data_IF_898861297665
#
_entry.id   IF_898861297665
#
_cell.length_a   1.000
_cell.length_b   1.000
_cell.length_c   1.000
_cell.angle_alpha   90.00
_cell.angle_beta   90.00
_cell.angle_gamma   90.00
#
_symmetry.space_group_name_H-M   'P 1'
#
loop_
_entity.id
_entity.type
_entity.pdbx_description
1 polymer ?
#
# COMPACT_ATOMS: atom_id res chain seq x y z
N UNK A 1 -6.94 4.55 -23.94
CA UNK A 1 -6.03 3.43 -23.14
C UNK A 1 -5.84 3.69 -21.68
N UNK A 2 -5.37 5.35 -21.60
CA UNK A 2 -4.69 5.07 -20.31
C UNK A 2 -5.70 5.33 -18.69
N UNK A 3 -6.83 5.96 -19.40
CA UNK A 3 -8.16 5.41 -17.83
C UNK A 3 -8.16 4.42 -17.84
N UNK A 4 -7.86 3.18 -18.12
CA UNK A 4 -7.79 1.97 -17.45
C UNK A 4 -6.54 1.80 -16.51
N UNK A 5 -5.80 2.20 -16.47
CA UNK A 5 -4.60 2.16 -15.48
C UNK A 5 -4.68 2.92 -13.97
N UNK A 6 -5.00 4.05 -14.35
CA UNK A 6 -5.78 4.66 -12.93
C UNK A 6 -6.97 3.66 -12.27
N UNK A 7 -7.59 3.26 -12.75
CA UNK A 7 -8.72 2.15 -12.37
C UNK A 7 -8.10 0.79 -11.83
N UNK A 8 -7.63 0.16 -12.74
CA UNK A 8 -6.33 -0.96 -12.51
C UNK A 8 -5.61 -0.56 -11.41
N UNK A 9 -4.85 0.24 -10.96
CA UNK A 9 -4.26 0.78 -9.81
C UNK A 9 -5.17 1.26 -8.50
N UNK A 10 -6.19 1.88 -8.98
CA UNK A 10 -6.95 1.92 -7.64
C UNK A 10 -7.72 0.97 -7.29
N UNK A 11 -8.52 0.10 -8.27
CA UNK A 11 -9.33 -0.87 -7.91
C UNK A 11 -8.29 -2.23 -7.64
N UNK A 12 -6.92 -1.92 -8.57
CA UNK A 12 -6.05 -3.42 -7.72
C UNK A 12 -5.84 -2.79 -6.10
N UNK A 13 -5.37 -1.79 -5.80
CA UNK A 13 -5.59 -1.05 -4.17
C UNK A 13 -6.98 -1.58 -3.56
N UNK A 14 -8.02 -1.72 -4.27
CA UNK A 14 -9.50 -2.04 -3.48
C UNK A 14 -9.48 -3.58 -3.37
N UNK A 15 -8.56 -4.57 -4.38
CA UNK A 15 -8.82 -5.83 -4.67
C UNK A 15 -7.11 -6.07 -3.86
N UNK A 16 -6.22 -5.45 -3.68
CA UNK A 16 -4.84 -5.82 -3.35
C UNK A 16 -5.25 -5.81 -2.04
N UNK A 17 -5.96 -6.50 -0.74
CA UNK A 17 -5.96 -6.47 0.48
C UNK A 17 -4.52 -7.07 0.99
N UNK A 18 -3.08 -6.38 0.49
CA UNK A 18 -1.93 -7.05 1.04
C UNK A 18 -0.93 -6.86 2.49
N UNK A 19 -0.22 -7.63 2.18
CA UNK A 19 0.36 -8.47 3.73
C UNK A 19 0.33 -8.00 5.18
N UNK A 20 0.88 -8.19 6.26
CA UNK A 20 0.67 -8.12 7.49
C UNK A 20 0.48 -9.85 8.65
N UNK A 21 0.69 -9.85 9.95
CA UNK A 21 0.79 -8.89 10.75
C UNK A 21 1.83 -8.75 12.34
N UNK A 22 2.37 -8.04 12.60
CA UNK A 22 3.16 -7.60 13.78
C UNK A 22 4.43 -6.81 14.24
N UNK A 23 3.47 -5.60 14.36
CA UNK A 23 4.80 -4.18 14.72
C UNK A 23 4.11 -3.35 14.02
N UNK A 24 3.02 -3.17 13.26
CA UNK A 24 2.31 -2.32 12.17
C UNK A 24 2.00 -0.72 12.83
N UNK A 25 2.05 -1.05 14.16
CA UNK A 25 2.09 0.37 15.09
C UNK A 25 3.68 1.14 14.72
N UNK A 26 4.53 0.54 14.93
CA UNK A 26 5.98 0.86 15.01
C UNK A 26 6.30 1.60 13.13
N UNK A 27 5.50 0.80 12.67
CA UNK A 27 5.80 0.93 10.93
C UNK A 27 4.55 2.35 10.57
N UNK A 28 3.67 2.33 11.38
CA UNK A 28 2.64 3.60 11.05
C UNK A 28 3.19 4.94 11.45
N UNK A 29 4.50 4.68 13.02
CA UNK A 29 4.98 5.95 13.37
C UNK A 29 5.93 6.36 12.26
N UNK A 30 6.48 5.74 11.23
CA UNK A 30 7.57 5.73 10.14
C UNK A 30 6.82 6.09 8.90
N UNK A 31 5.70 6.09 8.57
CA UNK A 31 4.29 6.77 7.62
C UNK A 31 3.94 7.85 7.59
N UNK A 32 4.25 8.37 6.73
CA UNK A 32 3.60 10.26 6.67
C UNK A 32 2.10 10.14 6.85
N UNK A 33 1.43 11.54 7.90
CA UNK A 33 0.52 11.10 7.94
C UNK A 33 -0.43 12.00 6.58
N UNK A 34 0.37 12.49 5.35
CA UNK A 34 -0.30 13.07 4.40
C UNK A 34 -0.13 11.22 2.96
N UNK A 35 0.05 10.87 3.84
CA UNK A 35 0.17 9.37 2.85
C UNK A 35 -1.20 9.51 2.50
N UNK A 36 -1.49 8.91 1.18
CA UNK A 36 -3.16 8.68 0.45
C UNK A 36 -3.24 6.99 1.29
N UNK A 37 -2.41 6.02 0.78
CA UNK A 37 -2.43 4.70 1.32
C UNK A 37 -1.25 4.00 1.78
N UNK A 38 -1.81 3.21 2.70
CA UNK A 38 -0.47 2.04 3.30
C UNK A 38 -0.82 0.76 3.45
N UNK A 39 -0.18 -0.11 2.90
CA UNK A 39 -0.32 -0.91 2.21
C UNK A 39 1.17 -1.89 3.31
N UNK A 40 0.74 -2.84 4.36
CA UNK A 40 1.73 -3.50 5.20
C UNK A 40 2.16 -4.81 4.42
N UNK A 41 3.14 -5.36 5.13
CA UNK A 41 3.49 -6.83 4.44
C UNK A 41 4.47 -7.21 5.85
N UNK A 42 4.69 -8.47 5.86
CA UNK A 42 4.83 -9.41 6.85
C UNK A 42 5.22 -11.16 6.50
N UNK A 43 4.60 -11.67 5.02
CA UNK A 43 5.47 -12.92 4.71
C UNK A 43 5.39 -13.13 3.30
N UNK A 44 6.64 -13.84 2.92
CA UNK A 44 6.50 -13.97 1.71
C UNK A 44 4.87 -14.60 0.92
N UNK A 45 4.88 -13.90 -0.29
CA UNK A 45 3.13 -14.28 -0.80
C UNK A 45 3.24 -15.71 -1.04
N UNK A 46 2.26 -16.15 -1.31
CA UNK A 46 1.89 -17.39 -2.15
C UNK A 46 2.46 -16.92 -3.79
N UNK A 47 2.67 -17.35 -4.56
CA UNK A 47 3.59 -17.17 -6.17
C UNK A 47 2.22 -16.67 -6.67
N UNK A 48 1.08 -17.23 -6.86
CA UNK A 48 -0.38 -16.96 -6.94
C UNK A 48 -0.86 -15.53 -6.92
N UNK A 49 -0.68 -15.18 -5.64
CA UNK A 49 -1.05 -13.55 -5.67
C UNK A 49 0.16 -12.54 -6.31
N UNK A 50 1.29 -13.18 -6.91
CA UNK A 50 2.03 -11.81 -7.74
C UNK A 50 1.12 -12.01 -9.41
N UNK A 51 0.66 -13.30 -9.57
CA UNK A 51 -0.46 -13.11 -11.05
C UNK A 51 -1.76 -12.34 -11.09
N UNK A 52 -1.93 -11.36 -9.71
CA UNK A 52 -2.88 -10.41 -9.44
C UNK A 52 -2.80 -8.97 -9.88
N UNK A 53 -1.47 -8.65 -9.69
CA UNK A 53 -1.21 -7.54 -9.87
C UNK A 53 -1.01 -7.57 -11.47
N UNK A 54 -2.09 -6.56 -11.70
CA UNK A 54 -2.52 -6.00 -13.29
C UNK A 54 -0.43 -5.46 -13.81
N UNK A 55 -0.66 -6.30 -14.78
CA UNK A 55 0.94 -5.91 -15.32
C UNK A 55 0.89 -4.32 -15.98
N UNK A 56 1.88 -3.25 -15.21
CA UNK A 56 2.49 -1.70 -15.48
C UNK A 56 1.46 -1.55 -14.38
N UNK A 57 0.50 -1.57 -13.45
CA UNK A 57 -0.03 -1.06 -12.16
C UNK A 57 1.21 -0.63 -11.21
N UNK A 58 2.01 -1.39 -11.16
CA UNK A 58 3.71 -0.75 -9.92
C UNK A 58 4.52 -0.27 -10.68
N UNK A 59 4.58 0.95 -10.44
CA UNK A 59 5.70 2.07 -11.37
C UNK A 59 7.25 1.64 -10.52
N UNK A 60 6.93 0.52 -9.77
CA UNK A 60 8.34 -0.10 -9.91
C UNK A 60 7.95 -1.54 -10.40
N UNK A 61 9.33 -2.05 -10.82
CA UNK A 61 9.39 -3.51 -11.26
C UNK A 61 8.98 -4.71 -10.78
N UNK A 62 7.91 -5.39 -10.94
CA UNK A 62 7.59 -6.48 -10.02
C UNK A 62 8.70 -7.30 -9.07
N UNK A 63 9.44 -7.46 -9.70
CA UNK A 63 10.57 -8.07 -9.41
C UNK A 63 11.17 -7.14 -8.23
N UNK A 64 11.51 -6.34 -7.82
CA UNK A 64 12.43 -5.42 -7.08
C UNK A 64 10.62 -5.49 -5.51
N UNK A 65 9.30 -5.64 -5.82
CA UNK A 65 8.61 -5.80 -4.47
C UNK A 65 8.46 -7.04 -4.01
N UNK A 66 9.19 -7.99 -4.81
CA UNK A 66 9.10 -9.40 -4.78
C UNK A 66 10.27 -9.71 -4.15
N UNK A 67 11.65 -9.65 -4.54
CA UNK A 67 12.70 -9.40 -4.03
C UNK A 67 12.48 -8.64 -2.62
N UNK A 68 11.82 -8.00 -2.09
CA UNK A 68 11.81 -7.23 -1.08
C UNK A 68 10.71 -8.16 -0.31
N UNK A 69 9.69 -8.50 -0.59
CA UNK A 69 8.70 -9.63 0.08
C UNK A 69 8.88 -10.83 0.93
N UNK A 70 10.02 -11.39 -0.16
CA UNK A 70 10.74 -12.75 -0.15
C UNK A 70 11.75 -12.68 1.01
N UNK A 71 12.27 -11.47 1.25
CA UNK A 71 12.83 -11.47 2.26
C UNK A 71 12.70 -11.21 3.91
N UNK A 72 11.17 -11.08 3.97
CA UNK A 72 9.83 -10.91 4.65
C UNK A 72 9.44 -9.79 4.88
N UNK A 73 8.88 -9.08 6.16
CA UNK A 73 8.27 -7.47 6.10
C UNK A 73 8.13 -6.36 5.55
N UNK A 74 7.50 -5.56 4.56
CA UNK A 74 7.76 -4.71 3.76
C UNK A 74 6.68 -3.42 3.80
N UNK A 75 6.59 -2.09 3.96
CA UNK A 75 5.12 -1.46 4.18
C UNK A 75 5.99 -1.14 2.86
N UNK A 76 4.38 -0.37 2.42
CA UNK A 76 4.38 0.14 0.71
C UNK A 76 3.72 1.37 1.19
N UNK A 77 3.48 2.95 1.06
CA UNK A 77 3.04 4.06 1.42
C UNK A 77 2.85 4.56 -0.04
N UNK A 78 1.77 4.68 -0.09
CA UNK A 78 1.30 5.90 -1.51
C UNK A 78 1.38 7.51 -0.95
N UNK A 79 2.31 7.91 -0.74
CA UNK A 79 3.39 9.20 -0.28
C UNK A 79 2.13 10.53 -1.35
N UNK A 80 2.23 10.50 -2.72
CA UNK A 80 1.94 11.26 -3.50
C UNK A 80 1.25 10.28 -4.67
N UNK A 81 0.43 11.24 -5.37
CA UNK A 81 0.14 10.41 -6.89
C UNK A 81 0.76 11.61 -7.93
N UNK A 82 1.14 11.82 -8.96
CA UNK A 82 1.82 12.60 -10.07
C UNK A 82 0.44 13.28 -10.77
N UNK A 83 -0.15 14.12 -11.08
CA UNK A 83 -1.22 15.02 -11.62
C UNK A 83 -1.03 14.58 -12.91
N UNK A 84 0.04 14.57 -13.65
CA UNK A 84 0.71 14.21 -15.15
C UNK A 84 0.37 13.14 -15.92
N UNK A 85 0.83 12.12 -15.00
CA UNK A 85 0.81 10.95 -15.23
C UNK A 85 0.27 9.91 -14.46
N UNK A 86 -0.67 10.42 -13.10
CA UNK A 86 -0.83 9.14 -12.43
C UNK A 86 -0.32 7.95 -11.77
N UNK A 87 1.31 8.48 -12.16
CA UNK A 87 2.12 7.37 -11.61
C UNK A 87 1.93 7.80 -9.98
N UNK A 88 2.38 6.68 -9.09
CA UNK A 88 2.10 6.59 -7.74
C UNK A 88 3.78 6.91 -7.06
N UNK A 89 3.68 7.75 -6.21
CA UNK A 89 4.83 8.01 -5.33
C UNK A 89 5.41 7.40 -4.46
N UNK A 90 5.86 6.53 -4.13
CA UNK A 90 6.08 5.14 -3.12
C UNK A 90 6.58 5.25 -2.40
N UNK A 91 6.75 4.81 -0.76
CA UNK A 91 7.60 5.16 0.34
C UNK A 91 7.57 3.60 0.74
N UNK A 92 8.57 2.91 0.73
CA UNK A 92 9.26 1.16 1.12
C UNK A 92 9.46 1.32 2.45
N UNK A 93 9.16 0.69 3.07
CA UNK A 93 9.21 0.44 4.43
C UNK A 93 10.29 -0.84 4.69
N UNK A 94 11.37 -1.33 4.77
CA UNK A 94 11.43 -2.34 5.60
C UNK A 94 12.55 -2.69 6.77
N UNK A 95 12.30 -4.10 7.33
CA UNK A 95 14.03 -4.07 8.39
C UNK A 95 14.60 -5.54 7.90
N UNK A 96 14.03 -5.99 6.75
CA UNK A 96 14.69 -7.13 6.56
C UNK A 96 15.73 -6.96 5.46
N UNK A 97 16.29 -5.88 4.96
CA UNK A 97 17.11 -5.41 3.96
C UNK A 97 17.36 -4.05 4.76
N UNK A 98 18.65 -4.03 4.90
CA UNK A 98 19.63 -2.64 5.18
C UNK A 98 19.58 -1.68 4.09
N UNK A 99 20.17 -0.48 4.47
CA UNK A 99 19.90 0.50 3.03
C UNK A 99 20.94 0.11 1.89
N UNK A 100 22.10 -0.52 2.77
CA UNK A 100 23.31 -1.20 1.47
C UNK A 100 22.38 -2.46 0.52
N UNK A 101 21.58 -3.09 1.15
CA UNK A 101 20.74 -4.01 0.32
C UNK A 101 19.84 -3.35 -0.92
N UNK A 102 19.02 -2.68 -0.05
CA UNK A 102 17.96 -2.10 -0.90
C UNK A 102 18.13 -1.24 -1.66
N UNK A 103 19.45 -0.03 -1.86
CA UNK A 103 19.85 -0.12 -2.80
C UNK A 103 20.73 -0.70 -3.54
N UNK A 104 21.35 -1.78 -3.51
CA UNK A 104 21.75 -2.68 -4.53
C UNK A 104 20.79 -3.59 -5.32
N UNK A 105 19.56 -3.77 -4.68
CA UNK A 105 18.30 -4.41 -5.59
C UNK A 105 17.43 -3.22 -6.20
N UNK A 106 17.39 -2.02 -6.05
CA UNK A 106 16.99 -0.90 -6.17
C UNK A 106 17.44 -0.12 -7.45
N UNK A 107 19.18 -0.25 -7.22
CA UNK A 107 19.69 0.12 -8.56
C UNK A 107 19.86 -1.17 -9.60
N UNK A 108 19.87 -2.54 -9.35
CA UNK A 108 19.77 -3.04 -10.21
C UNK A 108 18.45 -3.56 -11.31
N UNK A 109 17.11 -3.24 -10.70
CA UNK A 109 15.74 -2.95 -10.87
C UNK A 109 15.71 -1.83 -11.93
N UNK A 110 16.13 -0.39 -11.31
CA UNK A 110 15.75 0.39 -12.11
C UNK A 110 16.96 1.29 -12.82
N UNK A 111 18.47 0.31 -13.04
CA UNK A 111 19.44 0.59 -13.78
C UNK A 111 19.87 2.22 -13.37
N UNK A 112 20.33 2.17 -12.05
CA UNK A 112 20.31 3.35 -11.93
C UNK A 112 22.05 3.53 -10.71
N UNK A 113 22.05 4.20 -10.91
CA UNK A 113 24.08 4.29 -9.80
C UNK A 113 23.67 4.89 -8.62
N UNK A 114 24.38 4.76 -7.49
CA UNK A 114 24.19 5.26 -6.34
C UNK A 114 24.52 6.28 -5.93
N UNK A 115 23.97 7.76 -5.55
CA UNK A 115 25.13 9.06 -5.09
C UNK A 115 24.50 8.71 -3.89
N UNK A 116 25.92 9.14 -2.88
CA UNK A 116 25.47 9.18 -1.78
C UNK A 116 25.67 10.47 -1.25
N UNK A 117 24.66 10.82 -0.55
CA UNK A 117 24.75 12.31 0.75
C UNK A 117 24.48 12.12 1.90
N UNK A 118 24.53 13.22 2.65
CA UNK A 118 24.69 13.01 3.92
C UNK A 118 23.65 12.09 4.75
N UNK A 119 23.28 11.25 4.97
CA UNK A 119 22.45 10.29 5.71
C UNK A 119 21.29 9.80 4.42
N UNK A 120 21.63 9.80 3.39
CA UNK A 120 20.90 9.28 2.56
C UNK A 120 21.42 9.06 0.89
N UNK A 121 21.34 7.89 0.19
CA UNK A 121 21.68 7.43 -0.87
C UNK A 121 20.59 7.59 -1.96
N UNK A 122 20.84 8.28 -3.30
CA UNK A 122 20.07 9.03 -4.13
C UNK A 122 20.30 8.29 -4.94
N UNK A 123 19.48 7.85 -6.08
CA UNK A 123 19.48 6.88 -6.93
C UNK A 123 19.30 7.45 -8.04
N UNK A 124 20.70 7.64 -8.96
CA UNK A 124 20.77 8.42 -10.12
C UNK A 124 20.68 7.45 -11.29
N UNK A 125 19.80 7.87 -12.47
CA UNK A 125 20.09 7.17 -13.90
C UNK A 125 21.00 7.66 -14.58
N UNK A 126 21.27 7.02 -16.01
CA UNK A 126 22.68 7.66 -16.72
C UNK A 126 21.88 9.23 -17.27
N UNK A 127 21.13 9.84 -17.13
CA UNK A 127 20.84 11.15 -17.40
C UNK A 127 21.14 11.94 -16.33
N UNK A 128 21.41 11.80 -15.23
CA UNK A 128 21.84 12.51 -14.05
C UNK A 128 20.45 12.86 -12.93
N UNK A 129 19.64 12.18 -14.06
CA UNK A 129 18.07 12.78 -12.71
C UNK A 129 18.29 11.72 -11.59
N UNK A 130 17.52 11.81 -10.81
CA UNK A 130 17.41 11.22 -9.18
C UNK A 130 15.70 10.62 -9.36
N UNK A 131 15.87 9.28 -9.27
CA UNK A 131 14.50 8.38 -9.26
C UNK A 131 13.79 8.06 -8.55
N UNK A 132 14.32 8.42 -7.05
CA UNK A 132 14.10 7.62 -6.12
C UNK A 132 15.35 8.10 -4.97
N UNK A 133 15.37 7.37 -3.87
CA UNK A 133 16.53 7.54 -2.70
C UNK A 133 16.24 6.45 -1.56
N UNK A 134 17.75 5.74 -1.38
CA UNK A 134 17.13 5.06 0.23
C UNK A 134 17.71 5.62 1.49
N UNK A 135 17.57 5.77 2.57
CA UNK A 135 17.76 6.42 3.73
C UNK A 135 17.58 5.34 5.35
N UNK A 136 18.01 5.14 6.44
CA UNK A 136 17.96 4.16 7.32
C UNK A 136 17.50 5.33 8.10
N UNK A 137 16.32 4.87 9.27
CA UNK A 137 16.43 5.57 10.72
C UNK A 137 15.62 4.66 11.78
N UNK A 138 16.27 4.27 12.78
CA UNK A 138 15.32 3.66 14.12
C UNK A 138 15.13 2.10 13.70
N UNK A 139 16.64 1.66 12.78
CA UNK A 139 16.04 0.44 12.33
C UNK A 139 15.57 -0.13 11.31
N UNK A 140 14.63 0.54 10.41
CA UNK A 140 13.93 0.61 9.23
C UNK A 140 15.10 1.36 7.68
N UNK A 141 14.98 0.72 6.94
CA UNK A 141 15.47 1.09 6.02
C UNK A 141 14.54 1.52 4.75
N UNK A 142 14.37 2.92 4.48
CA UNK A 142 13.49 3.16 3.61
C UNK A 142 13.74 3.79 2.19
N UNK A 143 13.00 2.76 1.18
CA UNK A 143 13.15 3.32 0.03
C UNK A 143 12.12 4.40 -0.81
N UNK A 144 12.52 5.37 -1.17
CA UNK A 144 11.33 6.35 -1.87
C UNK A 144 11.86 6.24 -3.62
N UNK A 145 10.77 6.16 -3.88
CA UNK A 145 10.29 6.26 -5.37
C UNK A 145 9.53 7.35 -5.57
N UNK A 146 9.97 8.45 -6.56
CA UNK A 146 9.35 9.36 -7.10
C UNK A 146 10.38 10.75 -7.27
N UNK A 147 9.92 11.74 -7.23
CA UNK A 147 10.71 13.02 -7.52
C UNK A 147 11.08 14.03 -6.23
N UNK A 148 12.08 14.78 -6.14
CA UNK A 148 12.98 14.93 -4.73
C UNK A 148 12.57 14.56 -3.34
N UNK A 149 13.08 13.58 -3.50
CA UNK A 149 13.98 12.64 -2.09
C UNK A 149 14.41 13.55 -1.45
N UNK A 150 14.67 14.34 -1.64
CA UNK A 150 15.24 15.45 -0.63
C UNK A 150 14.09 16.00 0.42
N UNK A 151 12.52 16.32 -0.04
CA UNK A 151 11.84 16.67 0.42
C UNK A 151 11.02 15.63 1.06
N UNK A 152 10.82 14.70 0.64
CA UNK A 152 10.38 13.30 1.33
C UNK A 152 11.17 12.72 2.28
N UNK A 153 12.49 12.03 2.16
CA UNK A 153 13.06 11.35 2.93
C UNK A 153 13.88 12.20 4.30
N UNK A 154 13.91 13.51 3.30
CA UNK A 154 14.25 14.66 4.29
C UNK A 154 13.49 14.87 5.12
N UNK A 155 12.13 14.86 5.08
CA UNK A 155 11.52 15.12 6.33
C UNK A 155 11.21 13.80 6.80
N UNK A 156 10.93 12.74 6.62
CA UNK A 156 10.88 10.88 6.88
C UNK A 156 12.00 11.56 7.96
N UNK A 157 13.09 11.59 7.63
CA UNK A 157 14.01 11.18 8.44
C UNK A 157 14.02 12.34 9.83
N UNK A 158 13.33 13.27 9.67
CA UNK A 158 13.27 14.32 11.06
C UNK A 158 11.50 14.35 11.40
N UNK A 159 10.60 13.20 10.97
CA UNK A 159 9.10 13.25 11.15
C UNK A 159 9.08 12.82 12.60
N UNK A 160 8.36 13.62 13.07
CA UNK A 160 7.67 13.29 14.87
C UNK A 160 6.58 12.30 14.59
N UNK A 161 6.30 11.72 16.17
CA UNK A 161 4.66 10.55 15.95
C UNK A 161 3.88 11.63 15.51
N UNK A 162 3.47 12.64 15.63
CA UNK A 162 2.62 13.52 15.48
C UNK A 162 2.20 13.86 14.11
N UNK A 163 3.38 13.74 13.19
CA UNK A 163 2.87 14.07 11.78
C UNK A 163 2.62 12.30 10.83
N UNK A 164 3.16 11.17 11.75
CA UNK A 164 2.86 9.83 11.14
C UNK A 164 1.35 9.43 11.33
N UNK A 165 1.06 8.28 10.61
CA UNK A 165 -0.29 7.62 10.42
C UNK A 165 -0.72 6.92 11.89
N UNK A 166 0.02 6.56 12.37
CA UNK A 166 0.36 6.72 14.32
C UNK A 166 -0.48 7.40 14.88
N UNK A 167 -0.59 8.36 14.61
CA UNK A 167 -1.04 10.10 15.13
C UNK A 167 -3.12 9.71 14.93
N UNK A 168 -3.49 8.76 13.35
CA UNK A 168 -4.42 9.12 12.91
C UNK A 168 -5.43 8.13 14.47
N UNK A 169 -6.40 8.62 15.21
CA UNK A 169 -7.34 8.30 15.65
C UNK A 169 -8.12 7.23 15.09
N UNK A 170 -8.42 7.61 13.87
CA UNK A 170 -9.74 6.29 13.32
C UNK A 170 -8.99 5.24 12.96
N UNK A 171 -7.47 5.47 12.44
CA UNK A 171 -6.86 4.25 12.43
C UNK A 171 -6.26 3.62 13.45
N UNK A 172 -6.27 3.98 14.55
CA UNK A 172 -5.63 3.69 15.72
C UNK A 172 -6.99 2.31 16.23
N UNK A 173 -8.35 2.82 16.07
CA UNK A 173 -9.17 1.90 16.28
C UNK A 173 -9.13 0.36 15.04
N UNK A 174 -8.47 0.02 14.37
CA UNK A 174 -8.45 -0.40 13.26
C UNK A 174 -6.87 -1.49 13.14
N UNK A 175 -6.00 -1.25 14.22
CA UNK A 175 -4.91 -1.90 13.94
C UNK A 175 -5.17 -3.17 14.64
N UNK A 176 -6.16 -3.50 15.54
CA UNK A 176 -6.00 -5.48 15.66
C UNK A 176 -6.45 -6.03 14.84
N UNK A 177 -6.03 -7.39 14.92
CA UNK A 177 -6.90 -8.21 14.17
C UNK A 177 -5.70 -9.01 13.42
N UNK A 178 -5.42 -10.56 13.41
CA UNK A 178 -4.71 -11.46 12.93
C UNK A 178 -5.31 -11.26 11.26
N UNK A 179 -4.14 -10.69 10.43
CA UNK A 179 -4.67 -10.63 8.61
C UNK A 179 -2.73 -11.00 8.15
N UNK A 180 -2.71 -12.01 7.73
CA UNK A 180 -2.20 -12.08 6.67
C UNK A 180 -1.38 -11.09 5.65
N UNK A 181 -2.65 -10.50 5.35
CA UNK A 181 -3.06 -9.33 4.84
C UNK A 181 -3.65 -7.75 5.23
N UNK A 182 -2.82 -6.52 5.12
CA UNK A 182 -3.59 -5.46 5.64
C UNK A 182 -3.40 -3.97 4.30
N UNK A 183 -4.48 -3.74 4.13
CA UNK A 183 -4.78 -2.14 3.79
C UNK A 183 -5.07 -1.42 4.19
N UNK A 184 -4.38 -0.04 4.84
CA UNK A 184 -4.61 0.84 5.93
C UNK A 184 -5.35 2.27 4.56
N UNK A 185 -6.53 2.92 5.00
CA UNK A 185 -7.17 4.01 3.82
C UNK A 185 -7.32 5.13 5.35
N UNK A 186 -6.31 6.00 5.61
CA UNK A 186 -6.43 6.83 6.50
C UNK A 186 -7.48 7.66 6.12
N UNK A 187 -7.77 8.81 7.34
CA UNK A 187 -8.85 9.74 7.23
C UNK A 187 -8.16 10.96 6.40
N UNK A 188 -6.93 11.29 6.01
CA UNK A 188 -6.36 11.97 4.91
C UNK A 188 -6.91 11.65 3.84
N UNK A 189 -6.45 10.35 3.39
CA UNK A 189 -7.18 10.00 1.87
C UNK A 189 -9.13 10.22 1.66
N UNK A 190 -9.69 9.63 3.06
CA UNK A 190 -11.21 9.68 2.93
C UNK A 190 -11.76 10.81 2.92
N UNK A 191 -10.99 11.94 3.28
CA UNK A 191 -11.40 13.73 3.62
C UNK A 191 -11.27 13.93 2.31
N UNK A 192 -10.01 13.63 1.42
CA UNK A 192 -9.44 14.36 0.21
C UNK A 192 -10.81 13.54 -0.77
N UNK A 193 -10.89 12.21 -1.12
CA UNK A 193 -11.56 11.70 -1.62
C UNK A 193 -13.19 12.56 -1.81
N UNK A 194 -13.84 13.08 -0.47
CA UNK A 194 -14.69 13.53 -0.44
C UNK A 194 -14.95 15.09 -1.18
N UNK A 195 -13.74 15.48 -1.42
CA UNK A 195 -13.61 17.12 -1.91
C UNK A 195 -13.42 16.64 -2.96
N UNK A 196 -12.27 16.11 -3.52
CA UNK A 196 -11.66 15.85 -4.96
C UNK A 196 -12.61 15.94 -5.92
N UNK A 197 -12.60 16.23 -7.12
CA UNK A 197 -13.25 16.31 -8.17
C UNK A 197 -13.37 15.14 -9.09
N UNK A 198 -12.84 13.50 -8.19
CA UNK A 198 -12.39 12.81 -9.26
C UNK A 198 -13.53 11.83 -10.50
N UNK A 199 -14.23 12.25 -9.46
CA UNK A 199 -15.77 11.68 -10.58
C UNK A 199 -15.46 11.95 -12.11
N UNK A 200 -14.77 12.71 -12.93
CA UNK A 200 -14.25 12.53 -13.74
C UNK A 200 -13.37 11.81 -14.64
N UNK A 201 -12.51 11.25 -13.81
CA UNK A 201 -11.55 10.21 -13.71
C UNK A 201 -11.94 8.75 -13.69
N UNK A 202 -13.00 8.92 -12.76
CA UNK A 202 -13.52 6.92 -12.26
C UNK A 202 -14.97 6.79 -12.53
N UNK A 203 -15.09 6.08 -13.03
CA UNK A 203 -16.30 5.03 -13.41
C UNK A 203 -17.08 4.81 -12.33
N UNK A 204 -17.89 4.67 -12.70
CA UNK A 204 -18.93 4.21 -10.73
C UNK A 204 -18.76 5.16 -9.76
N UNK A 205 -18.08 5.80 -9.84
CA UNK A 205 -17.58 7.08 -8.71
C UNK A 205 -19.08 7.50 -8.09
N UNK A 206 -20.28 7.51 -8.95
CA UNK A 206 -21.65 7.95 -8.22
C UNK A 206 -22.06 6.68 -7.11
N UNK A 207 -21.42 5.54 -7.10
CA UNK A 207 -21.72 4.68 -6.29
C UNK A 207 -20.99 4.70 -5.11
N UNK A 208 -19.83 4.80 -5.45
CA UNK A 208 -18.72 4.95 -4.23
C UNK A 208 -19.63 6.36 -3.64
N UNK A 209 -19.72 7.63 -3.66
CA UNK A 209 -20.62 8.72 -3.10
C UNK A 209 -21.74 8.21 -2.47
N UNK A 210 -22.72 7.17 -2.98
CA UNK A 210 -23.61 7.13 -2.33
C UNK A 210 -22.80 6.09 -1.11
N UNK A 211 -21.78 5.29 -1.26
CA UNK A 211 -21.70 4.03 -0.58
C UNK A 211 -20.85 5.25 0.79
N UNK A 212 -20.22 5.58 0.64
CA UNK A 212 -19.56 7.06 1.19
C UNK A 212 -20.64 7.86 1.83
N UNK A 213 -21.48 8.74 1.36
CA UNK A 213 -22.82 9.02 1.83
C UNK A 213 -23.58 8.45 3.12
N UNK A 214 -23.35 7.20 3.04
CA UNK A 214 -24.34 6.18 3.65
C UNK A 214 -23.62 5.48 4.84
N UNK A 215 -22.50 5.04 4.54
CA UNK A 215 -21.74 4.60 5.67
C UNK A 215 -20.97 5.75 6.78
N UNK A 216 -20.88 6.82 5.98
CA UNK A 216 -19.91 7.98 6.47
C UNK A 216 -18.38 7.91 6.82
N UNK A 217 -17.61 7.30 6.11
CA UNK A 217 -16.31 6.89 6.51
C UNK A 217 -15.23 7.68 6.70
N UNK A 218 -14.34 7.32 8.06
CA UNK A 218 -13.09 8.12 8.44
C UNK A 218 -11.78 7.43 8.36
N UNK A 219 -12.10 6.07 8.60
CA UNK A 219 -10.85 5.37 7.67
C UNK A 219 -11.46 3.61 7.42
N UNK A 220 -10.52 3.48 6.95
CA UNK A 220 -10.77 2.11 6.62
C UNK A 220 -9.51 0.94 6.51
N UNK A 221 -9.78 -0.30 6.77
CA UNK A 221 -8.57 -1.28 6.59
C UNK A 221 -9.28 -2.49 6.08
N UNK A 222 -8.69 -2.89 5.00
CA UNK A 222 -8.73 -4.10 3.98
C UNK A 222 -8.43 -5.06 4.68
N UNK A 223 -8.64 -6.14 5.43
CA UNK A 223 -7.66 -7.32 5.49
C UNK A 223 -7.46 -8.58 4.55
N UNK A 224 -7.06 -9.58 4.50
CA UNK A 224 -6.88 -10.75 3.72
C UNK A 224 -6.16 -11.40 4.47
N UNK A 225 -6.47 -13.13 4.61
CA UNK A 225 -5.86 -14.15 5.41
C UNK A 225 -5.36 -14.97 5.11
N UNK A 226 -4.51 -16.08 5.21
CA UNK A 226 -4.22 -17.30 4.49
C UNK A 226 -3.96 -18.58 5.92
N UNK A 227 -5.05 -18.67 6.12
CA UNK A 227 -5.02 -20.12 7.19
C UNK A 227 -5.06 -21.42 6.56
N UNK A 228 -6.27 -22.10 7.18
CA UNK A 228 -6.73 -23.28 6.24
C UNK A 228 -8.02 -22.69 5.59
N UNK A 229 -7.75 -21.93 5.30
CA UNK A 229 -9.01 -21.03 3.74
C UNK A 229 -8.18 -19.49 3.92
N UNK A 230 -9.00 -18.67 2.74
CA UNK A 230 -9.57 -17.65 2.37
C UNK A 230 -10.22 -16.61 3.76
N UNK A 231 -9.45 -15.91 3.68
CA UNK A 231 -10.69 -14.66 4.85
C UNK A 231 -10.61 -13.58 3.73
N UNK A 232 -11.23 -12.22 3.43
CA UNK A 232 -11.17 -11.05 3.41
C UNK A 232 -12.30 -10.85 4.09
N UNK A 233 -12.02 -9.20 4.77
CA UNK A 233 -12.46 -8.49 5.79
C UNK A 233 -11.95 -7.09 5.79
N UNK A 234 -13.43 -6.59 5.20
CA UNK A 234 -13.32 -4.88 5.19
C UNK A 234 -13.81 -4.44 6.65
N UNK A 235 -13.18 -3.39 7.27
CA UNK A 235 -13.41 -2.59 8.43
C UNK A 235 -13.80 -1.22 8.27
N UNK A 236 -14.24 -0.37 8.93
CA UNK A 236 -14.65 0.75 8.64
C UNK A 236 -15.30 1.55 9.92
N UNK A 237 -14.01 2.49 10.59
CA UNK A 237 -14.49 3.62 11.33
C UNK A 237 -15.48 4.53 10.92
N UNK A 238 -16.39 4.61 11.37
CA UNK A 238 -17.89 5.44 10.67
C UNK A 238 -17.49 6.89 11.51
N UNK A 239 -18.04 7.70 11.34
CA UNK A 239 -18.36 9.63 11.94
C UNK A 239 -18.76 9.23 13.10
N UNK A 240 -19.13 8.23 13.58
CA UNK A 240 -19.52 8.45 15.19
C UNK A 240 -18.60 7.18 16.11
N UNK A 241 -17.66 7.33 15.75
CA UNK A 241 -16.36 6.14 16.17
C UNK A 241 -16.40 4.89 16.34
N UNK A 242 -17.70 4.36 15.68
CA UNK A 242 -18.10 3.16 15.90
C UNK A 242 -17.22 2.25 14.51
N UNK A 243 -16.79 0.56 14.70
CA UNK A 243 -16.64 0.25 13.67
C UNK A 243 -17.61 -0.54 13.03
N UNK A 244 -17.52 -0.41 12.12
CA UNK A 244 -18.24 -1.47 10.97
C UNK A 244 -17.51 -2.82 10.35
N UNK A 245 -17.97 -4.18 10.19
CA UNK A 245 -16.64 -5.28 9.89
C UNK A 245 -17.56 -5.84 8.95
N UNK A 246 -17.61 -6.34 7.98
CA UNK A 246 -17.69 -7.25 6.74
C UNK A 246 -16.88 -8.48 6.56
N UNK A 247 -17.06 -9.86 6.63
CA UNK A 247 -16.24 -10.55 6.37
C UNK A 247 -16.35 -11.88 5.57
N UNK A 248 -15.79 -12.03 4.71
CA UNK A 248 -16.02 -13.28 4.03
C UNK A 248 -15.21 -14.25 3.70
N UNK A 249 -15.13 -15.02 4.33
CA UNK A 249 -14.45 -16.63 4.48
C UNK A 249 -14.93 -17.50 3.68
N UNK A 250 -13.52 -18.64 2.61
CA UNK A 250 -13.85 -19.53 2.10
C UNK A 250 -12.67 -20.35 2.95
N UNK A 251 -13.36 -21.64 3.28
CA UNK A 251 -12.07 -22.58 3.87
C UNK A 251 -12.38 -23.78 2.51
N UNK A 252 -11.64 -24.35 2.28
CA UNK A 252 -11.81 -25.72 1.74
C UNK A 252 -10.45 -26.22 2.18
N UNK A 253 -10.21 -27.66 2.39
CA UNK A 253 -9.19 -28.50 2.76
C UNK A 253 -8.03 -29.06 1.61
N UNK A 254 -9.03 -29.13 0.21
CA UNK A 254 -8.15 -29.59 -0.85
C UNK A 254 -8.20 -28.66 -2.05
N UNK A 255 -8.48 -27.28 -2.10
CA UNK A 255 -7.79 -26.17 -3.14
C UNK A 255 -6.62 -25.78 -2.67
N UNK A 256 -5.99 -25.52 -4.03
CA UNK A 256 -4.93 -24.54 -3.80
C UNK A 256 -5.28 -23.23 -3.41
N UNK A 257 -3.93 -22.10 -3.34
CA UNK A 257 -4.27 -20.87 -2.63
C UNK A 257 -4.80 -20.31 -4.34
N UNK A 258 -4.53 -20.67 -5.55
CA UNK A 258 -4.86 -19.66 -6.55
C UNK A 258 -6.24 -20.22 -6.80
N UNK A 259 -6.62 -21.39 -6.21
CA UNK A 259 -8.54 -21.91 -6.89
C UNK A 259 -9.08 -21.20 -5.56
N UNK A 260 -8.83 -20.93 -4.31
CA UNK A 260 -9.44 -20.43 -3.48
C UNK A 260 -9.53 -19.02 -3.78
N UNK A 261 -8.40 -18.31 -4.62
CA UNK A 261 -8.26 -16.98 -5.03
C UNK A 261 -9.39 -16.64 -6.15
N UNK A 262 -9.13 -17.38 -7.16
CA UNK A 262 -10.30 -17.75 -8.05
C UNK A 262 -11.46 -17.66 -7.58
N UNK A 263 -12.17 -18.62 -6.64
CA UNK A 263 -13.44 -18.88 -6.08
C UNK A 263 -13.46 -17.63 -5.33
N UNK A 264 -12.74 -16.87 -4.87
CA UNK A 264 -13.25 -15.65 -4.59
C UNK A 264 -13.40 -14.77 -5.42
N UNK A 265 -12.55 -14.31 -6.14
CA UNK A 265 -13.09 -13.30 -7.52
C UNK A 265 -14.78 -14.09 -7.91
N UNK A 266 -14.61 -14.99 -8.03
CA UNK A 266 -15.86 -15.56 -9.01
C UNK A 266 -17.28 -15.15 -7.64
N UNK A 267 -17.13 -15.05 -6.17
CA UNK A 267 -17.87 -14.65 -5.81
C UNK A 267 -18.14 -13.23 -5.55
N UNK A 268 -17.16 -12.56 -5.52
CA UNK A 268 -17.14 -11.34 -5.54
C UNK A 268 -17.45 -10.62 -7.01
N UNK A 269 -17.46 -11.51 -8.15
CA UNK A 269 -18.18 -10.79 -9.52
C UNK A 269 -19.53 -11.33 -9.54
N UNK A 270 -20.09 -12.47 -8.99
CA UNK A 270 -21.37 -12.88 -9.06
C UNK A 270 -22.42 -12.30 -7.76
N UNK A 271 -21.57 -11.13 -6.84
CA UNK A 271 -21.88 -10.28 -5.74
C UNK A 271 -22.17 -8.94 -6.65
N UNK A 272 -21.51 -9.12 -7.66
CA UNK A 272 -21.48 -7.13 -7.91
C UNK A 272 -20.43 -6.83 -7.87
N UNK A 273 -19.37 -7.14 -6.96
CA UNK A 273 -18.27 -6.34 -6.17
C UNK A 273 -17.17 -6.32 -6.90
N UNK A 274 -16.92 -7.06 -8.49
CA UNK A 274 -15.92 -6.90 -9.33
C UNK A 274 -16.53 -7.32 -10.79
#
# INVERSE_FOLDING_TARGET
MYRRYAWAGLSAAMLLAACGRTGIQRELELVPSTALAHFHAERPLPPEIWGLFPEGVLPADQSLFRNLLDRGPLGVSIVAVSLTDLEPQLLLLTRSAPPETLTALACASLGASPDSSAGRTDLVNSRGQVLGAVAERDGWSALYLGPAPQSTLGRWLEMKKEESLASDSSLALLLEGDADLSLFVPSGLISFLRVAPVGEWIPEWSDVETVMSMLQPRAARLDLAFGTGIALEARVVRQEGRVARTRFELEDTGFTPGEMLASLQLLLRAGGLL
#
